data_IF_083413524998
#
_entry.id   IF_083413524998
#
_cell.length_a   1.000
_cell.length_b   1.000
_cell.length_c   1.000
_cell.angle_alpha   90.00
_cell.angle_beta   90.00
_cell.angle_gamma   90.00
#
_symmetry.space_group_name_H-M   'P 1'
#
loop_
_entity.id
_entity.type
_entity.pdbx_description
1 polymer ?
#
# COMPACT_ATOMS: atom_id res chain seq x y z
N UNK A 1 1.65 -0.40 -23.96
CA UNK A 1 2.57 -0.28 -22.43
C UNK A 1 4.06 0.74 -22.18
N UNK A 2 4.20 1.45 -22.89
CA UNK A 2 5.68 1.52 -23.13
C UNK A 2 5.39 3.63 -21.71
N UNK A 3 4.00 4.02 -21.87
CA UNK A 3 3.67 5.24 -21.19
C UNK A 3 3.26 5.13 -19.57
N UNK A 4 2.95 3.17 -19.26
CA UNK A 4 2.63 3.04 -17.65
C UNK A 4 4.14 2.87 -17.21
N UNK A 5 5.06 2.36 -18.01
CA UNK A 5 6.00 2.06 -17.44
C UNK A 5 7.35 3.74 -17.41
N UNK A 6 6.61 4.84 -17.72
CA UNK A 6 7.46 6.26 -17.50
C UNK A 6 6.97 6.93 -16.24
N UNK A 7 5.76 6.40 -15.37
CA UNK A 7 5.34 6.72 -14.11
C UNK A 7 6.11 6.59 -13.31
N UNK A 8 6.43 6.86 -11.97
CA UNK A 8 6.98 6.99 -10.76
C UNK A 8 7.00 5.66 -10.10
N UNK A 9 7.52 4.99 -9.97
CA UNK A 9 7.14 3.52 -8.93
C UNK A 9 6.24 4.15 -7.83
N UNK A 10 6.65 5.68 -7.05
CA UNK A 10 5.71 5.98 -6.30
C UNK A 10 4.44 6.06 -6.60
N UNK A 11 4.03 7.10 -7.56
CA UNK A 11 2.99 7.58 -7.77
C UNK A 11 2.20 6.07 -8.33
N UNK A 12 2.65 4.88 -8.95
CA UNK A 12 2.02 3.87 -9.25
C UNK A 12 1.53 2.91 -7.55
N UNK A 13 2.62 3.55 -6.21
CA UNK A 13 2.25 2.74 -5.22
C UNK A 13 1.05 3.60 -4.44
N UNK A 14 1.27 4.84 -4.52
CA UNK A 14 0.36 5.64 -4.39
C UNK A 14 -1.33 5.24 -5.03
N UNK A 15 -1.25 5.25 -6.34
CA UNK A 15 -2.26 4.43 -7.14
C UNK A 15 -3.03 3.25 -6.22
N UNK A 16 -2.11 2.49 -5.87
CA UNK A 16 -2.36 1.16 -5.54
C UNK A 16 -3.46 1.48 -4.16
N UNK A 17 -3.01 2.05 -3.60
CA UNK A 17 -3.49 2.36 -2.19
C UNK A 17 -5.04 3.18 -2.26
N UNK A 18 -5.07 4.17 -2.94
CA UNK A 18 -6.25 4.60 -3.34
C UNK A 18 -7.09 3.85 -3.53
N UNK A 19 -6.98 2.74 -4.72
CA UNK A 19 -7.72 1.95 -5.55
C UNK A 19 -7.98 0.83 -4.35
N UNK A 20 -7.31 0.60 -3.06
CA UNK A 20 -7.85 0.14 -2.18
C UNK A 20 -8.85 0.33 -1.10
N UNK A 21 -8.06 1.66 -0.74
CA UNK A 21 -8.96 2.66 0.15
C UNK A 21 -10.67 2.57 -0.63
N UNK A 22 -10.34 3.14 -1.84
CA UNK A 22 -11.84 3.22 -2.77
C UNK A 22 -12.57 1.75 -2.74
N UNK A 23 -12.08 0.51 -2.84
CA UNK A 23 -12.34 -0.83 -2.53
C UNK A 23 -13.30 -0.96 -1.29
N UNK A 24 -13.10 -0.22 -0.38
CA UNK A 24 -13.52 -0.65 0.87
C UNK A 24 -14.84 0.47 1.36
N UNK A 25 -15.83 -0.12 2.50
CA UNK A 25 -16.10 1.76 3.30
C UNK A 25 -15.68 2.86 2.89
N UNK A 26 -16.75 3.88 3.03
CA UNK A 26 -17.83 3.91 2.70
C UNK A 26 -17.67 4.16 0.98
N UNK A 27 -17.11 3.55 -0.04
CA UNK A 27 -17.18 3.76 -1.32
C UNK A 27 -17.69 2.25 -1.80
N UNK A 28 -17.14 1.56 -0.89
CA UNK A 28 -17.47 0.13 -1.44
C UNK A 28 -17.68 -0.31 -2.91
N UNK A 29 -16.32 0.28 -3.39
CA UNK A 29 -15.76 -0.57 -5.18
C UNK A 29 -15.32 -1.54 -4.93
N UNK A 30 -15.85 -2.69 -4.36
CA UNK A 30 -15.08 -3.78 -3.96
C UNK A 30 -14.46 -4.44 -5.56
N UNK A 31 -14.70 -4.24 -6.47
CA UNK A 31 -14.20 -5.27 -7.87
C UNK A 31 -13.11 -4.26 -8.03
N UNK A 32 -12.43 -2.87 -7.68
CA UNK A 32 -11.56 -2.37 -8.03
C UNK A 32 -10.15 -3.26 -7.15
N UNK A 33 -10.52 -3.77 -5.83
CA UNK A 33 -9.77 -4.77 -5.10
C UNK A 33 -9.27 -5.64 -6.15
N UNK A 34 -9.66 -6.09 -7.07
CA UNK A 34 -8.79 -7.29 -8.22
C UNK A 34 -7.74 -6.53 -8.75
N UNK A 35 -7.80 -5.35 -8.76
CA UNK A 35 -6.90 -4.39 -9.90
C UNK A 35 -5.63 -3.66 -9.21
N UNK A 36 -6.06 -3.38 -7.88
CA UNK A 36 -5.30 -2.15 -7.45
C UNK A 36 -3.87 -2.69 -7.23
N UNK A 37 -3.45 -4.28 -7.07
CA UNK A 37 -2.44 -4.57 -7.44
C UNK A 37 -1.32 -4.34 -8.22
N UNK A 38 -2.19 -4.25 -9.26
CA UNK A 38 -1.68 -4.44 -10.57
C UNK A 38 -0.42 -3.16 -10.84
N UNK A 39 -0.69 -1.93 -10.71
CA UNK A 39 -0.54 -0.83 -10.35
C UNK A 39 1.45 -0.97 -9.15
N UNK A 40 1.43 -1.56 -8.37
CA UNK A 40 2.14 -1.65 -7.64
C UNK A 40 3.40 -3.00 -8.06
N UNK A 41 2.67 -3.90 -8.60
CA UNK A 41 3.26 -4.73 -9.50
C UNK A 41 4.57 -4.34 -10.25
N UNK A 42 3.50 -3.36 -11.18
CA UNK A 42 4.83 -2.75 -12.01
C UNK A 42 5.90 -1.53 -11.68
N UNK A 43 5.13 -1.06 -10.43
CA UNK A 43 6.21 -0.57 -9.85
C UNK A 43 7.50 -1.20 -9.03
N UNK A 44 6.91 -2.81 -9.10
CA UNK A 44 8.07 -3.28 -8.36
C UNK A 44 9.06 -3.68 -9.37
N UNK A 45 8.86 -4.08 -10.76
CA UNK A 45 9.94 -5.12 -11.89
C UNK A 45 10.75 -4.86 -11.76
N UNK A 46 11.03 -3.90 -10.92
CA UNK A 46 12.64 -3.56 -11.24
C UNK A 46 13.50 -3.01 -10.07
N UNK A 47 12.36 -3.05 -9.15
CA UNK A 47 12.83 -2.25 -7.46
C UNK A 47 13.53 -3.78 -6.69
N UNK A 48 14.80 -3.22 -6.42
CA UNK A 48 15.11 -4.03 -4.98
C UNK A 48 14.31 -4.33 -4.12
N UNK A 49 14.84 -5.23 -3.26
CA UNK A 49 14.11 -5.45 -2.19
C UNK A 49 14.05 -4.26 -1.20
N UNK A 50 15.04 -3.20 -0.98
CA UNK A 50 14.67 -2.04 -0.14
C UNK A 50 13.84 -1.07 -0.88
N UNK A 51 13.57 -1.21 -1.84
CA UNK A 51 12.61 -0.47 -2.66
C UNK A 51 11.40 -0.90 -2.58
N UNK A 52 11.26 -2.19 -2.56
CA UNK A 52 9.87 -3.08 -2.69
C UNK A 52 8.97 -2.92 -1.44
N UNK A 53 10.08 -3.06 -0.20
CA UNK A 53 9.42 -2.45 0.68
C UNK A 53 9.19 -1.35 0.89
N UNK A 54 9.84 -0.57 0.57
CA UNK A 54 9.08 1.48 0.49
C UNK A 54 8.13 1.47 -0.04
N UNK A 55 7.97 1.13 -1.67
CA UNK A 55 6.69 0.76 -2.39
C UNK A 55 5.78 0.43 -1.83
N UNK A 56 5.80 -1.13 -1.03
CA UNK A 56 4.71 -1.61 -0.58
C UNK A 56 3.80 -1.09 0.65
N UNK A 57 5.21 -0.14 1.50
CA UNK A 57 4.73 0.37 2.72
C UNK A 57 3.98 1.77 2.98
N UNK A 58 4.73 2.37 1.66
CA UNK A 58 3.70 3.46 0.89
C UNK A 58 2.41 3.82 0.65
N UNK A 59 2.27 2.28 -0.42
CA UNK A 59 0.85 1.53 -0.35
C UNK A 59 -0.05 1.50 0.81
N UNK A 60 0.47 0.47 1.93
CA UNK A 60 -0.19 0.55 2.57
C UNK A 60 -1.06 1.46 3.95
N UNK A 61 0.24 2.40 3.60
CA UNK A 61 -0.40 3.89 3.97
C UNK A 61 -1.41 4.61 3.95
N UNK A 62 -1.25 4.41 2.71
CA UNK A 62 -2.33 5.27 1.94
C UNK A 62 -3.30 4.54 2.12
N UNK A 63 -3.87 3.28 1.82
CA UNK A 63 -4.74 2.01 2.40
C UNK A 63 -5.74 2.28 3.58
N UNK A 64 -4.63 1.79 4.52
CA UNK A 64 -4.82 1.89 6.00
C UNK A 64 -5.33 2.96 7.13
N UNK A 65 -4.41 4.14 6.33
CA UNK A 65 -4.89 5.65 6.63
C UNK A 65 -6.69 5.68 6.06
N UNK A 66 -6.55 5.17 4.77
CA UNK A 66 -8.36 5.67 4.61
C UNK A 66 -9.22 4.85 5.13
N UNK A 67 -8.76 3.53 5.36
CA UNK A 67 -9.89 2.48 5.56
C UNK A 67 -9.89 2.49 7.23
N UNK A 68 -8.92 2.84 7.80
CA UNK A 68 -8.96 2.86 9.38
C UNK A 68 -9.07 4.54 9.97
N UNK A 69 -9.16 5.80 9.13
CA UNK A 69 -9.53 6.71 9.74
C UNK A 69 -10.74 6.99 10.80
N UNK A 70 -11.62 6.38 10.53
CA UNK A 70 -12.77 6.30 11.68
C UNK A 70 -12.38 6.03 12.90
N UNK A 71 -11.30 5.11 13.00
CA UNK A 71 -10.85 4.85 14.76
C UNK A 71 -10.54 6.17 15.31
N UNK A 72 -10.06 7.37 14.79
CA UNK A 72 -9.78 8.38 14.86
C UNK A 72 -11.08 9.20 15.77
N UNK A 73 -11.82 8.96 15.75
CA UNK A 73 -13.65 9.21 16.04
C UNK A 73 -14.38 8.25 16.99
N UNK A 74 -13.60 7.91 17.80
CA UNK A 74 -14.16 6.68 18.61
C UNK A 74 -15.10 7.30 19.84
N UNK A 75 -16.31 6.90 19.91
CA UNK A 75 -17.12 7.59 20.95
C UNK A 75 -16.57 6.96 22.27
N UNK A 76 -16.87 7.48 23.51
CA UNK A 76 -16.33 6.90 24.61
C UNK A 76 -14.74 7.29 24.78
N UNK A 77 -13.60 7.77 24.24
CA UNK A 77 -12.49 7.80 24.26
C UNK A 77 -12.32 9.07 23.58
N UNK A 78 -11.05 9.52 24.79
CA UNK A 78 -10.35 10.92 24.71
C UNK A 78 -9.74 11.10 23.16
N UNK A 79 -10.05 12.30 22.49
CA UNK A 79 -9.48 12.29 20.92
C UNK A 79 -7.95 11.86 20.76
N UNK A 80 -7.09 12.17 21.79
CA UNK A 80 -6.04 11.72 21.91
C UNK A 80 -5.43 10.45 21.93
N UNK A 81 -6.41 9.69 22.54
CA UNK A 81 -6.11 8.32 22.74
C UNK A 81 -6.48 7.31 21.52
N UNK A 82 -7.63 8.20 21.05
CA UNK A 82 -8.52 7.34 19.65
C UNK A 82 -6.93 7.94 18.55
N UNK A 83 -6.92 9.30 18.28
CA UNK A 83 -5.65 9.38 17.30
C UNK A 83 -4.61 8.58 17.45
N UNK A 84 -3.77 8.77 18.66
CA UNK A 84 -2.73 7.52 18.85
C UNK A 84 -3.06 5.95 18.30
N UNK A 85 -4.11 5.84 18.70
CA UNK A 85 -4.42 4.31 18.30
C UNK A 85 -4.55 3.94 16.59
N UNK A 86 -5.47 5.02 15.89
CA UNK A 86 -5.64 4.97 14.87
C UNK A 86 -3.99 5.17 14.10
N UNK A 87 -3.37 6.00 14.38
CA UNK A 87 -1.77 6.10 13.84
C UNK A 87 -1.16 4.73 14.05
N UNK A 88 -0.97 4.19 14.94
CA UNK A 88 -0.78 2.85 15.58
C UNK A 88 -0.89 1.89 14.56
N UNK A 89 -2.76 2.02 14.21
CA UNK A 89 -2.87 0.84 13.66
C UNK A 89 -2.59 0.90 12.18
N UNK A 90 -2.65 2.26 11.86
CA UNK A 90 -1.75 2.77 10.23
C UNK A 90 -0.86 2.15 10.26
N UNK A 91 0.31 2.69 10.74
CA UNK A 91 1.61 2.43 11.12
C UNK A 91 2.10 1.01 11.03
N UNK A 92 1.46 0.55 11.90
CA UNK A 92 1.46 -1.04 11.93
C UNK A 92 0.90 -2.20 10.91
N UNK A 93 0.03 -1.93 10.32
CA UNK A 93 -0.44 -3.04 8.96
C UNK A 93 0.12 -2.24 7.89
N UNK A 94 0.80 -1.26 7.92
CA UNK A 94 1.01 -0.36 6.69
C UNK A 94 2.68 -1.42 6.61
N UNK A 95 3.08 -2.04 7.64
CA UNK A 95 4.33 -3.02 7.27
C UNK A 95 3.83 -4.56 6.70
N UNK A 96 2.80 -4.91 6.62
CA UNK A 96 2.96 -5.94 5.95
C UNK A 96 2.54 -5.81 4.42
N UNK A 97 2.17 -4.53 4.01
CA UNK A 97 2.33 -4.22 2.99
C UNK A 97 3.79 -4.09 2.24
N UNK A 98 4.65 -3.36 3.25
CA UNK A 98 6.23 -3.45 2.59
C UNK A 98 6.65 -5.07 2.92
N UNK A 99 6.25 -5.51 3.84
CA UNK A 99 6.73 -7.34 3.98
C UNK A 99 6.69 -7.69 2.70
N UNK A 100 5.25 -7.78 2.35
CA UNK A 100 5.15 -8.27 0.97
C UNK A 100 5.99 -7.72 -0.19
N UNK A 101 5.54 -6.44 -0.43
CA UNK A 101 6.35 -5.53 -1.46
C UNK A 101 8.46 -5.91 -0.80
N UNK A 102 8.68 -6.00 0.05
CA UNK A 102 10.09 -6.68 0.08
C UNK A 102 10.01 -8.36 -0.54
N UNK A 103 8.98 -9.33 -0.41
CA UNK A 103 9.41 -10.55 -0.44
C UNK A 103 9.20 -10.35 -2.32
N UNK A 104 8.59 -9.75 -3.21
CA UNK A 104 8.04 -9.57 -4.34
C UNK A 104 9.41 -9.07 -4.83
N UNK A 105 10.18 -7.68 -4.24
CA UNK A 105 11.38 -7.57 -4.77
C UNK A 105 12.45 -8.10 -4.27
N UNK A 106 13.02 -8.88 -3.80
CA UNK A 106 13.64 -10.18 -3.45
C UNK A 106 13.52 -11.25 -4.37
N UNK A 107 12.62 -11.60 -4.55
CA UNK A 107 12.12 -12.40 -5.98
C UNK A 107 12.44 -12.34 -6.82
N UNK A 108 12.03 -10.69 -7.47
CA UNK A 108 12.62 -10.38 -8.90
C UNK A 108 13.94 -10.05 -9.31
N UNK A 109 14.81 -9.86 -8.03
CA UNK A 109 16.45 -9.71 -8.16
C UNK A 109 16.71 -11.36 -7.84
N UNK A 110 16.30 -12.49 -6.92
CA UNK A 110 16.77 -13.40 -7.55
C UNK A 110 16.67 -14.15 -8.72
N UNK A 111 15.32 -13.72 -9.31
CA UNK A 111 14.90 -14.76 -10.40
C UNK A 111 16.03 -13.72 -11.92
N UNK A 112 15.77 -12.24 -11.63
CA UNK A 112 16.25 -11.60 -13.01
C UNK A 112 17.76 -11.55 -12.91
N UNK A 113 18.40 -12.01 -11.89
CA UNK A 113 20.00 -12.26 -12.45
C UNK A 113 20.05 -13.80 -12.61
N UNK A 114 19.44 -14.69 -12.75
CA UNK A 114 19.43 -15.89 -13.09
C UNK A 114 19.32 -16.24 -14.69
N UNK A 115 18.54 -15.37 -15.47
CA UNK A 115 18.78 -15.31 -17.06
C UNK A 115 19.47 -14.13 -17.81
#
# INVERSE_FOLDING_TARGET
>A
MKRVRSLSPEFLSIITGILFTLSFPPFDLSFLAWFAWIPLWIGLERSGWRNGFRLGYLSGLIFTLGSLNWIGNNSGTSFLIAASSMIGSVLYLSIYFGLFGYLLGKGGQVYGNRV
#
